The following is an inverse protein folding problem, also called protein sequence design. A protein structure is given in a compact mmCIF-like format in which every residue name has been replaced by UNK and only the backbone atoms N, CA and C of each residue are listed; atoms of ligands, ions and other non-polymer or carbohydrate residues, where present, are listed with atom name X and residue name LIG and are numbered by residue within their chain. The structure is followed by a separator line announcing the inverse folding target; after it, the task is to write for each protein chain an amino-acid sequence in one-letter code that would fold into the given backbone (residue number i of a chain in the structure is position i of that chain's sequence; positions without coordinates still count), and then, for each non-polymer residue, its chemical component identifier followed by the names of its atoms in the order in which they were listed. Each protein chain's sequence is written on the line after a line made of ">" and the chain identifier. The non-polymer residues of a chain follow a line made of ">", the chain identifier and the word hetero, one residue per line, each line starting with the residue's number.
data_IF_932173434773
#
_entry.id   IF_932173434773
#
_cell.length_a   1.000
_cell.length_b   1.000
_cell.length_c   1.000
_cell.angle_alpha   90.00
_cell.angle_beta   90.00
_cell.angle_gamma   90.00
#
_symmetry.space_group_name_H-M   'P 1'
#
loop_
_entity.id
_entity.type
_entity.pdbx_description
1 polymer ?
#
# COMPACT_ATOMS: atom_id res chain seq x y z
N UNK A 1 5.96 -18.05 2.17
CA UNK A 1 5.12 -18.08 1.63
C UNK A 1 3.92 -17.47 1.56
N UNK A 2 2.71 -18.00 0.95
CA UNK A 2 1.08 -16.90 0.71
C UNK A 2 1.44 -15.97 1.67
N UNK A 3 1.07 -15.91 2.98
CA UNK A 3 0.64 -15.03 3.84
C UNK A 3 2.03 -13.40 3.80
N UNK A 4 3.10 -14.30 3.34
CA UNK A 4 4.25 -13.53 3.45
C UNK A 4 4.35 -12.58 2.04
N UNK A 5 3.33 -13.19 1.17
CA UNK A 5 3.46 -12.45 0.21
C UNK A 5 2.20 -11.70 -0.18
N UNK A 6 1.47 -12.01 0.89
CA UNK A 6 0.06 -11.36 1.22
C UNK A 6 0.56 -9.87 1.77
N UNK A 7 1.40 -9.63 2.98
CA UNK A 7 1.69 -8.94 3.78
C UNK A 7 2.53 -8.20 3.21
N UNK A 8 3.86 -8.48 2.03
CA UNK A 8 4.27 -7.68 0.95
C UNK A 8 3.24 -7.08 0.29
N UNK A 9 2.57 -7.15 -0.54
CA UNK A 9 1.91 -7.10 -1.45
C UNK A 9 1.19 -5.71 -1.14
N UNK A 10 0.61 -5.58 0.45
CA UNK A 10 -0.40 -5.03 1.01
C UNK A 10 0.54 -3.16 1.73
N UNK A 11 1.41 -4.02 2.80
CA UNK A 11 1.73 -3.22 3.29
C UNK A 11 3.08 -2.36 2.82
N UNK A 12 4.44 -3.18 1.93
CA UNK A 12 5.62 -2.95 1.91
C UNK A 12 5.68 -2.75 0.93
N UNK A 13 5.25 -3.46 -0.43
CA UNK A 13 4.78 -2.52 -2.12
C UNK A 13 4.67 -1.59 -2.37
N UNK A 14 5.54 -0.56 -2.96
CA UNK A 14 5.77 0.79 -3.00
C UNK A 14 5.26 0.73 -4.82
N UNK A 15 4.25 1.29 -4.81
CA UNK A 15 4.13 1.68 -6.52
C UNK A 15 4.36 3.23 -6.90
N UNK A 16 5.06 3.75 -7.57
CA UNK A 16 5.89 5.37 -8.05
C UNK A 16 4.62 5.57 -8.44
N UNK A 17 3.12 5.45 -8.70
CA UNK A 17 1.92 5.78 -9.14
C UNK A 17 1.01 5.77 -7.86
N UNK A 18 1.61 5.78 -6.46
CA UNK A 18 1.01 6.04 -5.37
C UNK A 18 1.47 6.91 -4.38
N UNK A 19 2.71 7.77 -5.16
CA UNK A 19 3.62 8.85 -4.50
C UNK A 19 4.00 8.22 -3.18
N UNK A 20 5.01 6.98 -3.61
CA UNK A 20 5.72 6.17 -2.36
C UNK A 20 4.96 5.34 -1.39
N UNK A 21 3.64 5.65 -1.16
CA UNK A 21 2.51 4.99 -0.44
C UNK A 21 2.48 3.62 -0.44
N UNK A 22 2.52 2.79 0.34
CA UNK A 22 1.80 1.02 -0.08
C UNK A 22 0.50 1.21 0.18
N UNK A 23 -0.20 0.20 -0.89
CA UNK A 23 -1.10 0.06 -0.87
C UNK A 23 -2.20 0.26 -0.01
N UNK A 24 -1.87 0.00 1.59
CA UNK A 24 -2.77 0.16 2.33
C UNK A 24 -2.89 1.52 2.97
N UNK A 25 -1.89 2.14 2.82
CA UNK A 25 -1.10 3.75 3.26
C UNK A 25 -2.03 4.43 1.97
N UNK A 26 -2.32 4.23 0.92
CA UNK A 26 -3.01 4.93 -0.56
C UNK A 26 -4.59 4.58 0.36
N UNK A 27 -5.01 3.83 0.46
CA UNK A 27 -6.38 3.65 0.65
C UNK A 27 -7.05 5.12 2.04
N UNK A 28 -6.28 4.43 2.94
CA UNK A 28 -6.33 4.92 4.05
C UNK A 28 -6.19 6.90 4.49
N UNK A 29 -5.74 7.19 3.01
CA UNK A 29 -5.46 8.61 2.84
C UNK A 29 -7.06 9.01 3.06
N UNK A 30 -7.31 10.49 4.18
CA UNK A 30 -8.17 10.94 3.99
C UNK A 30 -8.62 11.87 3.07
N UNK A 31 -9.15 12.04 2.06
CA UNK A 31 -10.12 12.84 1.51
C UNK A 31 -10.22 14.30 1.94
N UNK A 32 -9.40 14.66 1.30
CA UNK A 32 -9.45 16.57 2.01
C UNK A 32 -10.85 16.96 1.03
N UNK A 33 -11.82 17.01 1.99
CA UNK A 33 -13.10 17.55 1.74
C UNK A 33 -12.94 19.38 1.73
#
# INVERSE_FOLDING_TARGET
>A
GIKEYIHYYNHERIKLKLKGLSPVQYRNQPSYA
#
